data_IF_558789515187
#
_entry.id   IF_558789515187
#
_cell.length_a   1.000
_cell.length_b   1.000
_cell.length_c   1.000
_cell.angle_alpha   90.00
_cell.angle_beta   90.00
_cell.angle_gamma   90.00
#
_symmetry.space_group_name_H-M   'P 1'
#
loop_
_entity.id
_entity.type
_entity.pdbx_description
1 polymer ?
#
# COMPACT_ATOMS: atom_id res chain seq x y z
N UNK A 1 2.50 18.15 -22.39
CA UNK A 1 2.35 17.19 -20.89
C UNK A 1 1.74 16.59 -20.46
N UNK A 2 1.74 15.44 -20.01
CA UNK A 2 -0.09 14.95 -19.51
C UNK A 2 -0.38 14.69 -17.98
N UNK A 3 -1.33 14.25 -17.85
CA UNK A 3 -2.13 14.69 -16.42
C UNK A 3 -1.44 14.38 -15.16
N UNK A 4 -1.26 13.07 -15.70
CA UNK A 4 -0.73 12.45 -14.45
C UNK A 4 1.07 13.26 -14.08
N UNK A 5 1.82 13.73 -15.14
CA UNK A 5 2.69 14.45 -14.73
C UNK A 5 2.48 15.57 -13.95
N UNK A 6 1.25 16.28 -13.96
CA UNK A 6 1.12 17.73 -12.95
C UNK A 6 0.50 17.16 -11.76
N UNK A 7 -0.22 16.03 -11.78
CA UNK A 7 -0.55 15.61 -10.06
C UNK A 7 0.20 14.94 -9.74
N UNK A 8 1.42 14.03 -9.91
CA UNK A 8 2.82 13.73 -9.53
C UNK A 8 3.19 15.05 -8.77
N UNK A 9 3.60 16.03 -9.93
CA UNK A 9 4.07 17.30 -8.66
C UNK A 9 3.28 17.94 -7.75
N UNK A 10 1.97 18.27 -8.12
CA UNK A 10 0.94 18.42 -7.20
C UNK A 10 0.97 17.37 -5.85
N UNK A 11 1.29 16.42 -5.77
CA UNK A 11 1.31 15.37 -4.54
C UNK A 11 2.71 15.20 -4.13
N UNK A 12 3.77 15.31 -5.07
CA UNK A 12 5.06 15.53 -4.49
C UNK A 12 5.44 16.83 -3.21
N UNK A 13 4.55 18.30 -3.73
CA UNK A 13 4.79 19.50 -2.98
C UNK A 13 3.44 19.59 -2.12
N UNK A 14 2.24 18.57 -1.97
CA UNK A 14 1.66 18.15 -0.62
C UNK A 14 2.31 17.53 0.31
N UNK A 15 2.71 16.20 -0.12
CA UNK A 15 3.92 15.45 1.11
C UNK A 15 4.91 16.25 1.39
N UNK A 16 6.00 16.83 0.77
CA UNK A 16 7.01 17.56 1.10
C UNK A 16 6.49 18.55 2.32
N UNK A 17 5.43 19.18 1.89
CA UNK A 17 5.08 20.25 2.66
C UNK A 17 4.23 19.66 4.04
N UNK A 18 4.19 18.65 4.47
CA UNK A 18 3.65 17.90 5.50
C UNK A 18 4.90 17.63 6.56
N UNK A 19 6.08 16.91 5.63
CA UNK A 19 6.77 16.50 6.20
C UNK A 19 8.13 17.68 6.58
N UNK A 20 7.67 18.69 6.03
CA UNK A 20 8.52 20.30 6.56
C UNK A 20 9.79 20.78 5.65
N UNK A 21 10.00 20.14 4.33
CA UNK A 21 10.75 20.31 3.91
C UNK A 21 10.23 20.99 2.76
N UNK A 22 10.40 22.44 3.09
CA UNK A 22 10.18 23.80 2.34
C UNK A 22 11.12 23.68 0.56
N UNK A 23 11.80 23.61 0.86
CA UNK A 23 12.53 23.55 -0.42
C UNK A 23 12.48 22.97 -1.59
N UNK A 24 12.18 21.87 -1.47
CA UNK A 24 11.32 20.52 -2.26
C UNK A 24 9.57 20.82 -2.50
N UNK A 25 8.96 20.96 -1.44
CA UNK A 25 7.24 21.91 -1.79
C UNK A 25 7.82 23.11 -2.54
N UNK A 26 8.56 24.50 -2.43
CA UNK A 26 8.57 25.35 -3.47
C UNK A 26 8.93 24.94 -5.10
N UNK A 27 10.13 23.73 -4.90
CA UNK A 27 10.38 23.76 -6.51
C UNK A 27 9.29 22.66 -6.71
N UNK A 28 8.50 21.75 -6.06
CA UNK A 28 7.52 20.90 -6.91
C UNK A 28 6.43 22.18 -7.15
N UNK A 29 5.77 23.31 -6.00
CA UNK A 29 5.02 23.74 -6.55
C UNK A 29 5.02 24.78 -8.00
N UNK A 30 6.03 25.46 -7.89
CA UNK A 30 6.42 25.74 -9.25
C UNK A 30 6.25 24.97 -10.65
N UNK A 31 6.83 23.68 -10.33
CA UNK A 31 7.21 22.83 -10.94
C UNK A 31 5.73 22.64 -12.09
N UNK A 32 4.79 22.26 -10.99
CA UNK A 32 3.44 22.19 -11.04
C UNK A 32 2.07 23.08 -11.79
N UNK A 33 2.50 24.25 -11.45
CA UNK A 33 2.13 25.54 -12.07
C UNK A 33 2.65 25.82 -13.35
N UNK A 34 3.98 25.76 -13.31
CA UNK A 34 3.98 25.97 -15.32
C UNK A 34 4.03 25.10 -15.93
N UNK A 35 3.75 23.58 -15.78
CA UNK A 35 3.34 22.58 -16.41
C UNK A 35 1.77 23.05 -16.53
N UNK A 36 1.24 23.35 -15.93
CA UNK A 36 -0.27 23.23 -16.24
C UNK A 36 -0.87 24.89 -16.62
N UNK A 37 -0.03 25.86 -16.54
CA UNK A 37 0.12 27.09 -17.79
C UNK A 37 0.88 26.52 -18.81
N UNK A 38 1.11 25.36 -19.41
CA UNK A 38 1.97 24.63 -20.78
C UNK A 38 1.33 24.08 -21.45
N UNK A 39 0.24 23.30 -20.31
CA UNK A 39 -0.89 23.32 -21.13
C UNK A 39 -1.82 23.93 -21.92
N UNK A 40 -2.31 25.00 -21.10
CA UNK A 40 -3.16 26.04 -21.39
C UNK A 40 -2.94 26.24 -23.00
N UNK A 41 -1.33 26.31 -23.25
CA UNK A 41 -1.19 26.94 -24.57
C UNK A 41 -0.72 25.79 -25.75
N UNK A 42 -1.52 25.38 -26.46
CA UNK A 42 -1.62 24.11 -27.15
C UNK A 42 -0.50 23.88 -28.91
N UNK A 43 0.53 25.00 -28.68
CA UNK A 43 1.11 24.92 -30.12
C UNK A 43 2.47 25.94 -29.94
N UNK A 44 3.75 24.89 -30.23
CA UNK A 44 4.57 25.20 -30.94
C UNK A 44 6.09 25.51 -29.49
N UNK A 45 5.51 26.12 -28.33
CA UNK A 45 6.39 25.90 -27.27
C UNK A 45 7.14 24.72 -26.47
N UNK A 46 6.86 23.63 -26.77
CA UNK A 46 7.09 23.00 -25.77
C UNK A 46 8.91 22.37 -26.05
N UNK A 47 9.61 22.44 -26.89
CA UNK A 47 11.46 22.64 -26.88
C UNK A 47 11.29 23.55 -26.29
N UNK A 48 10.93 24.81 -26.07
CA UNK A 48 11.72 25.81 -25.01
C UNK A 48 11.17 26.09 -23.75
N UNK A 49 10.13 25.33 -23.14
CA UNK A 49 10.10 25.29 -21.79
C UNK A 49 10.78 23.65 -21.39
N UNK A 50 10.47 22.45 -22.56
CA UNK A 50 11.01 20.98 -21.43
C UNK A 50 12.68 21.15 -21.21
N UNK A 51 13.45 21.75 -21.35
CA UNK A 51 15.01 21.99 -20.66
C UNK A 51 14.74 22.58 -19.47
N UNK A 52 13.99 23.47 -19.24
CA UNK A 52 13.61 24.12 -17.46
C UNK A 52 12.53 22.88 -16.93
N UNK A 53 11.82 22.34 -17.60
CA UNK A 53 10.94 21.55 -16.93
C UNK A 53 12.05 20.11 -16.45
N UNK A 54 13.14 19.51 -17.07
CA UNK A 54 13.77 18.95 -16.88
C UNK A 54 15.06 18.89 -15.92
N UNK A 55 15.39 20.56 -15.83
CA UNK A 55 16.27 21.31 -15.11
C UNK A 55 15.48 20.81 -13.65
N UNK A 56 14.39 21.36 -13.75
CA UNK A 56 13.72 20.88 -11.84
C UNK A 56 13.60 19.78 -11.70
N UNK A 57 13.20 19.23 -12.69
CA UNK A 57 12.92 17.46 -12.24
C UNK A 57 14.39 17.02 -11.56
N UNK A 58 15.55 16.99 -12.36
CA UNK A 58 16.55 17.10 -11.75
C UNK A 58 17.11 17.71 -10.28
N UNK A 59 16.55 18.67 -10.12
CA UNK A 59 16.70 19.49 -8.75
C UNK A 59 16.00 18.46 -7.76
N UNK A 60 14.83 18.00 -8.06
CA UNK A 60 13.67 17.15 -6.96
C UNK A 60 14.71 15.96 -6.93
N UNK A 61 14.93 15.26 -7.86
CA UNK A 61 15.51 14.24 -7.39
C UNK A 61 16.93 14.20 -6.55
N UNK A 62 17.65 15.28 -7.07
CA UNK A 62 18.97 15.58 -5.82
C UNK A 62 18.32 15.64 -4.86
N UNK A 63 17.31 16.49 -3.98
CA UNK A 63 16.52 16.73 -3.26
C UNK A 63 15.92 15.48 -2.61
N UNK A 64 15.78 14.92 -3.26
CA UNK A 64 14.89 13.87 -2.59
C UNK A 64 16.54 12.94 -2.22
N UNK A 65 16.98 12.99 -3.01
CA UNK A 65 18.52 11.72 -2.64
C UNK A 65 18.98 11.96 -1.20
N UNK A 66 18.75 13.60 -0.92
CA UNK A 66 19.85 14.42 0.11
C UNK A 66 19.10 14.15 1.43
N UNK A 67 17.53 13.96 1.14
CA UNK A 67 16.83 14.07 2.24
C UNK A 67 16.73 12.49 2.64
N UNK A 68 16.83 11.63 1.83
CA UNK A 68 17.18 10.14 2.17
C UNK A 68 18.24 9.85 2.81
N UNK A 69 19.22 10.84 2.47
CA UNK A 69 20.91 10.31 2.99
C UNK A 69 20.76 11.37 4.29
N UNK A 70 19.54 11.76 5.08
CA UNK A 70 19.36 13.01 6.55
C UNK A 70 19.91 14.13 6.05
N UNK A 71 19.94 14.99 5.01
CA UNK A 71 20.42 16.23 4.24
C UNK A 71 19.42 16.90 3.96
N UNK A 72 18.90 18.07 4.62
CA UNK A 72 17.29 19.44 4.44
C UNK A 72 18.67 20.34 3.52
N UNK A 73 18.82 19.97 1.88
CA UNK A 73 19.49 21.32 1.19
C UNK A 73 18.13 22.24 0.68
N UNK A 74 19.04 23.56 0.07
CA UNK A 74 17.93 24.22 -0.47
C UNK A 74 17.97 23.59 -2.34
N UNK A 75 16.73 24.39 -3.06
CA UNK A 75 16.54 24.09 -4.50
C UNK A 75 17.49 24.80 -5.17
N UNK A 76 17.87 24.61 -6.13
CA UNK A 76 18.44 25.42 -7.18
C UNK A 76 17.43 26.90 -7.33
N UNK A 77 18.41 28.23 -6.70
CA UNK A 77 17.65 29.09 -6.72
C UNK A 77 17.46 29.63 -8.58
N UNK A 78 18.46 29.35 -9.10
CA UNK A 78 18.46 29.73 -10.84
C UNK A 78 17.25 29.04 -11.11
N UNK A 79 17.12 27.62 -11.32
CA UNK A 79 16.28 26.74 -11.80
C UNK A 79 14.48 27.56 -11.59
N UNK A 80 14.57 27.64 -10.11
CA UNK A 80 13.07 28.09 -9.21
C UNK A 80 13.28 29.74 -9.90
N UNK A 81 13.92 30.68 -10.41
CA UNK A 81 13.83 31.67 -10.52
C UNK A 81 13.49 31.25 -12.12
N UNK A 82 13.94 30.59 -12.96
CA UNK A 82 13.63 30.62 -14.68
C UNK A 82 12.13 29.66 -14.42
N UNK A 83 11.74 29.35 -13.59
CA UNK A 83 10.58 28.36 -13.56
C UNK A 83 9.57 29.23 -13.16
N UNK A 84 9.73 29.95 -12.11
CA UNK A 84 8.79 31.41 -12.17
C UNK A 84 8.42 32.37 -12.94
N UNK A 85 9.26 32.37 -13.74
CA UNK A 85 9.66 33.31 -14.92
C UNK A 85 9.28 32.68 -16.30
N UNK A 86 8.80 31.81 -16.43
CA UNK A 86 7.85 31.50 -17.58
C UNK A 86 6.87 31.96 -17.90
N UNK A 87 7.01 32.74 -19.08
CA UNK A 87 6.25 33.73 -19.63
C UNK A 87 5.65 32.63 -21.04
N UNK A 88 4.00 32.37 -20.64
CA UNK A 88 3.56 31.47 -22.04
C UNK A 88 2.61 31.98 -22.77
N UNK A 89 2.57 33.46 -22.65
CA UNK A 89 2.12 34.67 -23.50
C UNK A 89 1.80 34.39 -25.19
N UNK A 90 1.94 33.15 -25.79
CA UNK A 90 2.07 32.70 -27.40
C UNK A 90 0.75 32.63 -27.78
N UNK A 91 -0.39 33.72 -28.11
CA UNK A 91 -1.36 33.52 -28.76
C UNK A 91 -2.34 32.46 -28.76
N UNK A 92 -3.31 33.38 -27.26
CA UNK A 92 -4.69 32.84 -27.66
C UNK A 92 -5.48 33.44 -28.56
N UNK A 93 -5.26 32.69 -29.76
CA UNK A 93 -6.22 32.61 -30.62
C UNK A 93 -7.63 32.73 -29.91
N UNK A 94 -8.61 33.00 -30.10
CA UNK A 94 -10.10 32.79 -29.72
C UNK A 94 -10.65 31.95 -29.97
N UNK A 95 -11.63 30.93 -29.59
CA UNK A 95 -12.01 29.54 -29.39
C UNK A 95 -13.07 29.39 -30.91
N UNK A 96 -12.57 29.01 -31.91
CA UNK A 96 -13.16 28.33 -33.37
C UNK A 96 -14.76 28.79 -33.04
N UNK A 97 -15.37 29.36 -32.99
CA UNK A 97 -17.08 29.70 -33.07
C UNK A 97 -17.20 30.92 -34.00
N UNK A 98 -16.78 31.65 -34.58
CA UNK A 98 -16.78 32.47 -35.38
C UNK A 98 -16.12 32.60 -36.74
N UNK A 99 -16.15 31.45 -37.17
CA UNK A 99 -15.16 31.23 -38.88
C UNK A 99 -16.22 30.95 -39.64
N UNK A 100 -17.35 30.68 -39.28
CA UNK A 100 -18.58 30.28 -40.45
C UNK A 100 -19.37 31.41 -41.19
N UNK A 101 -18.70 32.56 -41.47
CA UNK A 101 -18.79 33.77 -42.41
C UNK A 101 -17.75 34.69 -42.75
N UNK A 102 -16.96 33.78 -43.39
CA UNK A 102 -15.81 34.40 -44.17
C UNK A 102 -15.57 33.38 -45.27
N UNK A 103 -16.41 33.71 -46.72
CA UNK A 103 -16.24 33.11 -47.86
C UNK A 103 -14.92 33.43 -48.58
N UNK A 104 -14.09 32.80 -48.36
CA UNK A 104 -12.82 32.50 -49.30
C UNK A 104 -12.92 32.27 -50.48
N UNK A 105 -12.76 33.11 -51.92
CA UNK A 105 -12.92 32.90 -53.35
C UNK A 105 -11.73 31.61 -53.54
N UNK A 106 -12.35 30.32 -54.46
CA UNK A 106 -11.40 29.26 -54.94
C UNK A 106 -10.80 29.80 -56.11
N UNK A 107 -9.38 30.48 -55.72
CA UNK A 107 -8.61 30.31 -55.95
C UNK A 107 -7.29 31.14 -56.20
N UNK A 108 -6.32 30.18 -55.27
CA UNK A 108 -4.99 30.21 -55.07
C UNK A 108 -4.01 28.94 -55.13
N UNK A 109 -3.99 27.95 -55.80
CA UNK A 109 -3.14 26.91 -55.66
C UNK A 109 -1.72 27.71 -56.54
N UNK A 110 -0.94 27.82 -55.69
CA UNK A 110 0.72 28.10 -56.06
C UNK A 110 1.31 27.00 -54.72
N UNK A 111 1.54 25.65 -55.26
CA UNK A 111 2.43 25.02 -53.74
C UNK A 111 3.72 25.33 -54.55
N UNK A 112 4.50 25.94 -53.86
CA UNK A 112 6.04 26.55 -54.57
C UNK A 112 6.69 25.18 -53.65
N UNK A 113 7.62 24.26 -54.49
CA UNK A 113 8.10 23.03 -54.26
C UNK A 113 9.22 23.15 -53.48
N UNK A 114 9.30 23.27 -51.82
CA UNK A 114 10.48 22.90 -51.20
C UNK A 114 10.81 21.17 -51.40
N UNK A 115 12.17 21.54 -51.66
CA UNK A 115 12.96 20.09 -52.12
C UNK A 115 13.43 19.45 -51.01
N UNK A 116 13.27 17.92 -51.32
CA UNK A 116 13.54 16.80 -50.77
C UNK A 116 14.98 17.01 -50.25
N UNK A 117 15.21 16.92 -48.59
CA UNK A 117 16.70 16.42 -48.24
C UNK A 117 16.45 14.93 -47.70
N UNK A 118 17.56 13.95 -47.61
CA UNK A 118 16.96 13.06 -47.63
C UNK A 118 17.36 12.32 -46.22
N UNK A 119 16.28 10.89 -46.00
CA UNK A 119 16.74 10.30 -44.45
C UNK A 119 17.63 10.30 -44.72
N UNK A 120 18.35 9.86 -43.16
CA UNK A 120 19.27 8.47 -42.70
C UNK A 120 18.60 7.56 -42.56
N UNK A 121 19.04 6.16 -42.92
CA UNK A 121 18.58 4.88 -42.44
C UNK A 121 19.06 4.76 -40.98
N UNK A 122 18.20 3.33 -40.73
CA UNK A 122 18.64 2.67 -38.94
C UNK A 122 19.93 2.26 -39.13
N UNK A 123 20.30 2.82 -37.48
CA UNK A 123 20.93 2.02 -36.89
C UNK A 123 21.09 1.30 -35.90
N UNK A 124 22.11 0.53 -34.79
CA UNK A 124 21.04 -0.56 -34.02
C UNK A 124 21.38 -0.53 -32.66
N UNK A 125 20.31 -1.33 -31.59
CA UNK A 125 20.07 -1.12 -30.21
C UNK A 125 21.53 -1.43 -29.82
N UNK A 126 21.71 -0.35 -28.95
CA UNK A 126 22.84 -0.62 -28.09
C UNK A 126 22.92 -0.95 -26.69
N UNK A 127 23.37 -2.16 -26.13
CA UNK A 127 23.15 -2.74 -24.68
C UNK A 127 23.89 -1.80 -23.70
N UNK A 128 23.36 -1.23 -23.16
CA UNK A 128 23.44 -0.26 -21.69
C UNK A 128 24.45 -0.93 -20.71
N UNK A 129 25.99 -1.12 -21.23
CA UNK A 129 26.85 -2.04 -20.33
C UNK A 129 26.75 -1.07 -18.45
N UNK A 130 26.54 -2.29 -17.32
CA UNK A 130 26.24 -1.48 -16.63
C UNK A 130 28.23 -1.55 -16.02
N UNK A 131 28.12 0.02 -16.07
CA UNK A 131 29.56 0.15 -14.99
C UNK A 131 29.95 -0.31 -13.57
N UNK A 132 31.00 -1.22 -13.54
CA UNK A 132 30.98 -0.97 -12.06
C UNK A 132 32.57 -0.63 -11.35
N UNK A 133 31.56 -0.60 -9.85
CA UNK A 133 33.30 0.16 -9.53
C UNK A 133 33.94 -0.67 -8.87
N UNK A 134 35.09 -0.30 -8.56
CA UNK A 134 36.23 -1.19 -8.18
C UNK A 134 35.82 -1.74 -6.87
N UNK A 135 36.49 -2.35 -6.36
CA UNK A 135 36.28 -3.28 -5.12
C UNK A 135 37.44 -3.15 -4.47
N UNK A 136 38.17 -2.55 -3.01
CA UNK A 136 39.35 -3.01 -2.59
C UNK A 136 39.63 -3.60 -1.30
N UNK A 137 40.54 -5.01 -1.95
CA UNK A 137 41.49 -5.19 -0.94
C UNK A 137 40.46 -5.95 0.38
N UNK A 138 41.49 -7.39 0.68
CA UNK A 138 40.97 -8.69 1.60
C UNK A 138 41.25 -8.39 3.09
N UNK A 139 39.98 -9.32 3.73
CA UNK A 139 40.93 -10.03 5.00
C UNK A 139 40.13 -11.35 4.78
N UNK A 140 41.67 -12.48 5.21
CA UNK A 140 41.75 -13.43 5.43
C UNK A 140 40.82 -14.44 6.28
N UNK A 141 40.95 -15.59 5.12
CA UNK A 141 40.35 -17.07 5.92
C UNK A 141 40.80 -17.41 7.08
N UNK A 142 39.62 -17.57 8.07
CA UNK A 142 40.09 -18.43 9.14
C UNK A 142 38.89 -19.76 9.29
N UNK A 143 39.17 -20.49 8.26
CA UNK A 143 38.20 -22.01 8.39
C UNK A 143 39.09 -22.59 9.55
N UNK A 144 38.00 -23.21 10.47
CA UNK A 144 38.08 -24.41 10.88
C UNK A 144 37.03 -25.20 11.27
N UNK A 145 37.04 -26.54 10.72
CA UNK A 145 36.09 -27.47 10.99
C UNK A 145 35.32 -28.39 12.45
N UNK A 146 34.20 -27.91 13.00
CA UNK A 146 33.85 -28.60 13.87
C UNK A 146 32.73 -29.54 13.63
N UNK A 147 33.15 -30.74 13.34
CA UNK A 147 32.55 -31.95 13.00
C UNK A 147 31.79 -32.30 14.33
N UNK A 148 30.44 -32.39 14.85
CA UNK A 148 29.82 -33.42 15.55
C UNK A 148 28.20 -33.43 15.78
N UNK A 149 27.45 -34.98 15.56
CA UNK A 149 26.24 -34.76 15.47
C UNK A 149 25.15 -34.97 16.34
N UNK A 150 23.82 -33.95 16.06
CA UNK A 150 22.98 -35.06 17.19
C UNK A 150 21.67 -35.53 16.00
N UNK A 151 21.58 -36.46 15.53
CA UNK A 151 19.97 -37.03 17.03
C UNK A 151 18.67 -37.12 15.98
N UNK A 152 18.42 -38.24 14.94
CA UNK A 152 17.30 -38.42 14.78
C UNK A 152 16.18 -38.32 15.97
N UNK A 153 15.31 -37.33 15.48
CA UNK A 153 13.81 -37.07 16.28
C UNK A 153 12.96 -36.83 15.55
N UNK A 154 12.04 -38.00 15.76
CA UNK A 154 10.70 -38.05 14.95
C UNK A 154 10.00 -36.77 14.47
N UNK A 155 8.79 -36.81 14.07
CA UNK A 155 7.90 -36.00 13.23
C UNK A 155 7.03 -35.94 14.55
N UNK A 156 7.24 -35.36 15.72
CA UNK A 156 6.43 -34.06 16.55
C UNK A 156 5.31 -33.41 15.63
N UNK A 157 3.86 -33.74 15.54
CA UNK A 157 2.75 -32.95 15.36
C UNK A 157 2.98 -31.64 15.83
N UNK A 158 3.15 -30.53 14.92
CA UNK A 158 3.05 -29.10 15.27
C UNK A 158 1.72 -28.67 14.81
N UNK A 159 0.65 -28.17 16.11
CA UNK A 159 -0.41 -27.79 15.85
C UNK A 159 -0.18 -26.80 14.64
N UNK A 160 -1.42 -26.62 13.46
CA UNK A 160 -1.72 -25.90 12.22
C UNK A 160 -1.75 -24.53 13.43
N UNK A 161 -0.67 -23.20 13.05
CA UNK A 161 -1.51 -22.25 13.22
C UNK A 161 -2.49 -22.03 12.17
N UNK A 162 -3.68 -21.37 12.77
CA UNK A 162 -4.73 -21.00 11.56
C UNK A 162 -4.47 -20.20 10.51
N UNK A 163 -3.94 -20.93 9.14
CA UNK A 163 -3.69 -20.33 7.49
C UNK A 163 -4.29 -20.90 6.48
N UNK A 164 -5.70 -21.34 7.42
CA UNK A 164 -6.93 -22.17 6.03
C UNK A 164 -8.18 -21.18 6.44
N UNK A 165 -8.96 -20.52 6.22
CA UNK A 165 -9.32 -19.82 6.05
C UNK A 165 -9.90 -18.90 4.58
N UNK A 166 -9.08 -18.86 3.66
CA UNK A 166 -9.59 -18.10 2.39
C UNK A 166 -9.80 -18.85 0.44
N UNK A 167 -9.22 -20.57 1.16
CA UNK A 167 -9.94 -20.86 -0.27
C UNK A 167 -10.77 -21.28 -1.06
N UNK A 168 -12.03 -20.64 -0.03
CA UNK A 168 -13.40 -21.04 -0.63
C UNK A 168 -14.02 -20.56 -1.97
N UNK A 169 -13.12 -19.43 -2.38
CA UNK A 169 -14.09 -18.76 -3.52
C UNK A 169 -12.86 -18.47 -4.60
N UNK A 170 -12.03 -19.55 -4.76
CA UNK A 170 -11.16 -19.14 -6.22
C UNK A 170 -10.97 -19.13 -7.18
N UNK A 171 -11.21 -17.61 -8.02
CA UNK A 171 -11.07 -18.08 -9.69
C UNK A 171 -10.02 -18.74 -10.25
N UNK A 172 -9.90 -19.46 -11.14
CA UNK A 172 -9.24 -19.75 -11.82
C UNK A 172 -8.06 -18.58 -12.29
N UNK A 173 -8.50 -17.46 -12.46
CA UNK A 173 -7.66 -16.02 -12.48
C UNK A 173 -6.97 -15.17 -11.52
N UNK A 174 -7.25 -15.96 -10.37
CA UNK A 174 -6.59 -15.23 -9.26
C UNK A 174 -5.71 -16.17 -8.51
N UNK A 175 -5.47 -17.33 -8.97
CA UNK A 175 -4.54 -18.57 -8.76
C UNK A 175 -2.96 -17.51 -8.82
N UNK A 176 -3.48 -16.91 -9.96
CA UNK A 176 -1.52 -16.26 -10.30
C UNK A 176 -1.32 -14.75 -9.61
N UNK A 177 -1.91 -14.46 -8.69
CA UNK A 177 -1.75 -13.15 -7.92
C UNK A 177 -1.03 -14.02 -6.85
N UNK A 178 0.62 -13.79 -6.81
CA UNK A 178 1.31 -14.43 -5.64
C UNK A 178 1.98 -12.93 -4.30
N UNK A 179 0.91 -12.24 -4.46
CA UNK A 179 0.41 -10.91 -3.01
C UNK A 179 0.15 -12.26 -1.87
N UNK A 180 0.95 -11.39 -1.26
CA UNK A 180 0.23 -12.33 0.21
C UNK A 180 -0.79 -10.87 0.84
N UNK A 181 -1.60 -10.87 1.76
CA UNK A 181 -2.56 -9.79 2.48
C UNK A 181 -1.77 -9.26 3.85
N UNK A 182 -1.08 -8.40 4.38
CA UNK A 182 -0.89 -8.05 5.13
C UNK A 182 -1.81 -7.07 6.16
N UNK A 183 -2.95 -7.51 6.18
CA UNK A 183 -3.99 -6.69 6.39
C UNK A 183 -3.99 -5.62 7.75
N UNK A 184 -3.77 -3.88 7.75
CA UNK A 184 -3.69 -3.55 8.99
C UNK A 184 -5.30 -3.11 8.86
N UNK A 185 -5.57 -3.57 10.66
CA UNK A 185 -7.11 -3.76 11.08
C UNK A 185 -7.63 -1.91 10.86
N UNK A 186 -6.81 -1.31 11.46
CA UNK A 186 -6.67 -0.30 11.69
C UNK A 186 -7.36 0.63 10.25
N UNK A 187 -5.96 0.41 9.46
CA UNK A 187 -6.53 1.12 8.30
C UNK A 187 -7.92 0.58 7.20
N UNK A 188 -8.07 -1.27 7.70
CA UNK A 188 -8.77 -1.96 6.70
C UNK A 188 -10.63 -1.63 6.97
N UNK A 189 -10.74 -1.17 8.50
CA UNK A 189 -12.26 -0.65 8.78
C UNK A 189 -12.48 0.55 7.80
N UNK A 190 -11.17 1.41 7.34
CA UNK A 190 -11.87 2.92 6.29
C UNK A 190 -11.78 2.63 5.19
N UNK A 191 -10.63 1.34 4.73
CA UNK A 191 -10.59 0.83 3.46
C UNK A 191 -12.01 -0.31 3.11
N UNK A 192 -13.00 -0.83 3.92
CA UNK A 192 -14.34 -1.39 4.14
C UNK A 192 -15.57 -0.32 3.66
N UNK A 193 -15.23 0.76 4.50
CA UNK A 193 -16.33 1.65 4.42
C UNK A 193 -16.27 2.16 2.93
N UNK A 194 -15.33 2.82 2.32
CA UNK A 194 -14.64 3.32 1.30
C UNK A 194 -14.93 2.25 0.43
N UNK A 195 -14.86 0.77 0.32
CA UNK A 195 -14.90 0.19 -0.50
C UNK A 195 -16.23 -0.71 -1.45
N UNK A 196 -17.10 -0.35 0.67
CA UNK A 196 -18.18 -0.34 0.38
C UNK A 196 -19.41 0.02 -0.55
N UNK A 197 -18.88 1.67 -0.88
CA UNK A 197 -19.14 2.92 -1.66
C UNK A 197 -19.02 2.95 -2.83
N UNK A 198 -17.39 2.42 -3.44
CA UNK A 198 -16.40 2.49 -4.38
C UNK A 198 -16.83 1.04 -5.31
N UNK A 199 -17.01 0.05 -4.68
CA UNK A 199 -17.70 -1.11 -5.61
C UNK A 199 -18.91 -1.64 -6.30
N UNK A 200 -19.95 -0.67 -6.18
CA UNK A 200 -21.42 -0.29 -6.46
C UNK A 200 -21.08 0.67 -7.99
N UNK A 201 -20.34 1.44 -7.11
CA UNK A 201 -20.37 2.91 -8.49
C UNK A 201 -18.95 2.33 -9.38
N UNK A 202 -18.07 1.20 -9.19
CA UNK A 202 -17.40 0.64 -10.18
C UNK A 202 -18.14 0.04 -11.27
N UNK A 203 -19.04 -1.14 -10.60
CA UNK A 203 -20.22 -1.98 -11.63
C UNK A 203 -21.17 -1.08 -12.21
N UNK A 204 -21.73 0.05 -11.60
CA UNK A 204 -22.54 0.75 -12.34
C UNK A 204 -21.85 1.50 -13.72
N UNK A 205 -20.52 2.15 -13.39
CA UNK A 205 -19.87 2.76 -14.71
C UNK A 205 -19.63 1.87 -15.67
N UNK A 206 -18.91 0.42 -15.20
CA UNK A 206 -18.68 -0.99 -16.05
C UNK A 206 -19.70 -1.47 -17.05
N UNK A 207 -20.82 -1.48 -16.49
CA UNK A 207 -21.88 -2.03 -17.29
C UNK A 207 -22.63 -1.05 -18.01
N UNK A 208 -22.22 0.68 -17.44
CA UNK A 208 -22.59 1.68 -18.17
C UNK A 208 -21.75 1.26 -19.57
N UNK A 209 -20.51 1.40 -19.33
CA UNK A 209 -19.51 1.63 -20.24
C UNK A 209 -19.32 0.07 -21.07
N UNK A 210 -19.84 -0.48 -20.82
CA UNK A 210 -20.17 -2.33 -21.42
C UNK A 210 -21.25 -1.77 -22.74
N UNK A 211 -22.18 -1.22 -22.40
CA UNK A 211 -23.18 -1.07 -23.25
C UNK A 211 -23.37 -0.18 -24.33
N UNK A 212 -22.49 0.81 -23.92
CA UNK A 212 -21.72 2.40 -24.43
C UNK A 212 -20.57 1.78 -24.94
N UNK A 213 -19.72 1.11 -25.47
CA UNK A 213 -18.05 1.28 -25.67
C UNK A 213 -17.85 2.58 -26.08
N UNK A 214 -18.46 3.17 -26.82
CA UNK A 214 -18.13 5.13 -27.34
C UNK A 214 -18.01 6.36 -26.49
N UNK A 215 -18.68 5.59 -24.84
CA UNK A 215 -19.18 6.36 -23.90
C UNK A 215 -18.16 6.78 -23.20
N UNK A 216 -17.01 7.31 -23.78
CA UNK A 216 -15.43 7.86 -22.79
C UNK A 216 -15.46 8.24 -21.50
N UNK A 217 -17.07 8.78 -20.95
CA UNK A 217 -16.85 9.40 -19.46
C UNK A 217 -16.78 8.30 -18.94
N UNK A 218 -18.10 7.25 -19.05
CA UNK A 218 -17.98 5.68 -18.27
C UNK A 218 -16.92 5.11 -17.93
N UNK A 219 -15.93 5.18 -19.20
CA UNK A 219 -14.55 4.93 -19.10
C UNK A 219 -13.73 5.36 -18.26
N UNK A 220 -13.89 7.13 -18.17
CA UNK A 220 -12.77 7.84 -17.31
C UNK A 220 -13.48 7.27 -15.77
N UNK A 221 -14.61 7.32 -15.55
CA UNK A 221 -15.43 7.04 -14.19
C UNK A 221 -14.63 5.55 -13.99
N UNK A 222 -14.82 4.97 -14.94
CA UNK A 222 -14.41 3.08 -14.30
C UNK A 222 -13.03 3.29 -13.81
N UNK A 223 -12.08 4.10 -14.71
CA UNK A 223 -10.61 3.92 -14.30
C UNK A 223 -10.29 5.36 -12.96
N UNK A 224 -11.08 5.73 -12.66
CA UNK A 224 -10.77 6.75 -11.73
C UNK A 224 -11.44 5.85 -10.38
N UNK A 225 -12.05 4.83 -10.52
CA UNK A 225 -12.96 4.47 -9.12
C UNK A 225 -11.88 3.47 -8.82
N UNK A 226 -11.59 2.46 -9.88
CA UNK A 226 -9.73 1.67 -9.78
C UNK A 226 -9.09 2.44 -9.37
N UNK A 227 -8.88 3.37 -9.65
CA UNK A 227 -7.37 3.65 -9.59
C UNK A 227 -7.50 4.50 -7.74
N UNK A 228 -8.55 5.27 -6.60
CA UNK A 228 -9.05 4.88 -6.05
C UNK A 228 -9.33 3.84 -4.62
N UNK A 229 -9.61 2.84 -5.35
CA UNK A 229 -9.77 1.42 -4.58
C UNK A 229 -8.44 0.84 -4.74
N UNK A 230 -7.54 0.95 -6.01
CA UNK A 230 -6.03 0.38 -5.62
C UNK A 230 -5.26 1.08 -4.68
N UNK A 231 -5.20 2.66 -4.30
CA UNK A 231 -4.19 3.36 -3.36
C UNK A 231 -5.09 2.87 -2.22
N UNK A 232 -6.45 1.99 -1.87
CA UNK A 232 -6.81 2.51 -0.30
C UNK A 232 -6.63 1.05 -0.10
N UNK A 233 -6.65 -0.01 -1.36
CA UNK A 233 -6.07 -1.17 -0.50
C UNK A 233 -5.27 -1.74 -0.38
N UNK A 234 -3.92 -0.89 -1.71
CA UNK A 234 -2.72 -1.07 -1.14
C UNK A 234 -2.07 -0.30 0.45
N UNK A 235 -2.76 0.56 1.09
CA UNK A 235 -3.09 1.72 1.71
C UNK A 235 -3.29 0.32 3.42
N UNK A 236 -4.49 -0.25 2.81
CA UNK A 236 -4.76 -1.60 4.32
C UNK A 236 -4.20 -2.48 4.15
N UNK A 237 -3.47 -2.99 2.89
CA UNK A 237 -2.43 -3.92 3.06
C UNK A 237 -3.33 -5.06 2.32
N UNK A 238 -4.35 -5.01 1.89
CA UNK A 238 -4.94 -6.04 0.90
C UNK A 238 -4.12 -5.60 -0.69
N UNK A 239 -3.18 -6.12 -0.63
CA UNK A 239 -2.72 -6.33 -1.75
C UNK A 239 -3.10 -7.11 -2.89
N UNK A 240 -3.31 -8.07 -2.80
CA UNK A 240 -4.30 -8.89 -3.82
C UNK A 240 -5.29 -8.30 -4.25
N UNK A 241 -6.03 -7.54 -3.71
CA UNK A 241 -7.36 -6.63 -4.24
C UNK A 241 -6.67 -5.97 -4.84
N UNK A 242 -5.60 -4.99 -4.76
CA UNK A 242 -4.84 -4.25 -4.83
C UNK A 242 -4.37 -4.37 -6.28
N UNK A 243 -3.71 -5.43 -6.35
CA UNK A 243 -2.98 -6.13 -7.69
C UNK A 243 -4.34 -6.43 -8.86
N UNK A 244 -5.76 -7.06 -8.42
CA UNK A 244 -7.26 -7.14 -8.80
C UNK A 244 -7.45 -5.79 -9.77
N UNK A 245 -7.52 -4.94 -9.24
CA UNK A 245 -7.45 -3.76 -9.55
C UNK A 245 -6.91 -2.64 -10.65
N UNK A 246 -5.72 -3.53 -10.53
CA UNK A 246 -4.25 -2.67 -11.46
C UNK A 246 -4.63 -3.85 -12.65
N UNK A 247 -5.01 -4.98 -12.56
CA UNK A 247 -5.14 -5.96 -13.74
C UNK A 247 -6.10 -5.38 -14.86
N UNK A 248 -7.46 -4.96 -13.96
CA UNK A 248 -8.55 -4.49 -14.51
C UNK A 248 -8.48 -3.18 -15.11
N UNK A 249 -7.47 -1.96 -14.61
CA UNK A 249 -6.73 -0.86 -15.05
C UNK A 249 -5.93 -1.08 -16.33
N UNK A 250 -5.16 -1.75 -16.40
CA UNK A 250 -4.30 -2.67 -17.53
C UNK A 250 -5.14 -2.66 -18.78
N UNK A 251 -6.13 -4.02 -18.08
CA UNK A 251 -6.74 -4.66 -19.26
C UNK A 251 -7.71 -3.13 -20.49
N UNK A 252 -8.49 -2.31 -19.28
CA UNK A 252 -8.74 -1.30 -20.20
C UNK A 252 -7.94 0.22 -20.85
N UNK A 253 -6.90 0.17 -20.39
CA UNK A 253 -6.56 0.56 -21.29
C UNK A 253 -5.89 0.05 -22.41
N UNK A 254 -5.84 -0.98 -22.62
CA UNK A 254 -5.52 -1.79 -24.35
C UNK A 254 -6.41 -1.96 -24.61
N UNK A 255 -8.37 -2.11 -24.26
CA UNK A 255 -9.15 -2.22 -24.99
C UNK A 255 -9.18 -0.68 -25.92
N UNK A 256 -9.16 -1.39 -27.32
CA UNK A 256 -8.91 -0.40 -28.59
C UNK A 256 -10.53 -0.52 -29.37
N UNK A 257 -10.43 -0.20 -30.58
CA UNK A 257 -11.48 0.04 -31.12
C UNK A 257 -12.94 -0.96 -30.90
N UNK A 258 -13.91 -0.62 -31.43
CA UNK A 258 -15.48 -0.48 -31.27
C UNK A 258 -15.81 -2.01 -31.04
N UNK A 259 -14.96 -2.81 -32.36
CA UNK A 259 -15.79 -4.33 -32.89
C UNK A 259 -14.73 -5.23 -32.19
N UNK A 260 -13.75 -4.87 -31.59
CA UNK A 260 -13.48 -6.13 -30.59
C UNK A 260 -13.50 -6.27 -28.80
N UNK A 261 -14.67 -5.18 -29.03
CA UNK A 261 -14.72 -5.06 -27.50
C UNK A 261 -15.73 -5.90 -26.52
N UNK A 262 -16.95 -6.41 -26.98
CA UNK A 262 -17.63 -7.50 -26.74
C UNK A 262 -17.14 -8.69 -25.99
N UNK A 263 -15.72 -9.64 -26.52
CA UNK A 263 -15.54 -10.11 -25.52
C UNK A 263 -14.50 -9.76 -24.32
N UNK A 264 -13.75 -8.60 -24.54
CA UNK A 264 -12.81 -8.07 -23.17
C UNK A 264 -13.72 -7.49 -22.62
N UNK A 265 -15.00 -7.02 -23.42
CA UNK A 265 -15.96 -6.36 -21.78
C UNK A 265 -16.61 -7.75 -20.88
N UNK A 266 -16.86 -9.17 -22.01
CA UNK A 266 -17.25 -10.26 -20.81
C UNK A 266 -15.83 -10.79 -19.42
N UNK A 267 -14.95 -10.43 -20.27
CA UNK A 267 -13.59 -10.96 -19.57
C UNK A 267 -13.29 -9.66 -18.36
N UNK A 268 -13.54 -8.40 -19.00
CA UNK A 268 -13.78 -7.58 -17.50
C UNK A 268 -14.50 -7.59 -16.69
N UNK A 269 -16.24 -8.11 -16.93
CA UNK A 269 -16.93 -8.39 -16.06
C UNK A 269 -16.71 -9.43 -15.09
N UNK A 270 -16.25 -10.54 -15.67
CA UNK A 270 -15.49 -11.72 -14.88
C UNK A 270 -14.61 -11.39 -14.07
N UNK A 271 -13.81 -10.61 -13.92
CA UNK A 271 -12.60 -9.39 -13.40
C UNK A 271 -13.45 -9.35 -12.56
N UNK A 272 -14.50 -7.98 -12.26
CA UNK A 272 -14.70 -7.65 -11.85
C UNK A 272 -15.69 -8.34 -10.46
N UNK A 273 -16.36 -9.42 -10.87
CA UNK A 273 -17.21 -10.12 -10.48
C UNK A 273 -16.00 -11.36 -9.01
N UNK A 274 -14.90 -11.23 -9.74
CA UNK A 274 -14.03 -11.97 -8.74
C UNK A 274 -13.30 -11.30 -7.97
N UNK A 275 -13.13 -9.95 -8.30
CA UNK A 275 -12.97 -8.34 -7.55
C UNK A 275 -13.65 -8.28 -5.78
N UNK A 276 -15.28 -8.29 -6.70
CA UNK A 276 -16.38 -8.28 -5.54
C UNK A 276 -16.19 -9.20 -4.46
N UNK A 277 -16.26 -10.62 -4.90
CA UNK A 277 -15.67 -11.97 -4.30
C UNK A 277 -14.70 -11.67 -3.78
N UNK A 278 -13.24 -11.23 -3.73
CA UNK A 278 -12.42 -11.03 -3.00
C UNK A 278 -12.37 -9.98 -1.93
N UNK A 279 -13.38 -9.09 -2.30
CA UNK A 279 -13.62 -8.05 -1.36
C UNK A 279 -14.23 -8.72 -0.56
N UNK A 280 -15.48 -9.28 -0.40
CA UNK A 280 -16.05 -9.72 0.22
C UNK A 280 -15.78 -10.60 1.26
N UNK A 281 -14.91 -11.63 0.71
CA UNK A 281 -14.14 -12.38 1.44
C UNK A 281 -12.95 -11.97 2.66
N UNK A 282 -12.50 -10.73 2.15
CA UNK A 282 -11.63 -10.27 3.17
C UNK A 282 -13.01 -9.49 4.36
N UNK A 283 -13.88 -9.02 3.85
CA UNK A 283 -14.89 -8.30 4.58
C UNK A 283 -15.32 -9.25 5.62
N UNK A 284 -15.70 -10.67 6.04
CA UNK A 284 -15.91 -11.75 6.32
C UNK A 284 -15.14 -12.22 7.50
N UNK A 285 -13.55 -12.48 6.58
CA UNK A 285 -12.31 -12.73 7.32
C UNK A 285 -12.40 -11.51 8.71
N UNK A 286 -12.36 -10.35 8.55
CA UNK A 286 -12.44 -9.28 9.38
C UNK A 286 -13.51 -9.46 10.75
N UNK A 287 -14.58 -9.54 9.74
CA UNK A 287 -15.87 -9.55 10.78
C UNK A 287 -15.46 -10.86 11.70
N UNK A 288 -15.12 -12.32 11.22
CA UNK A 288 -14.60 -13.55 12.27
C UNK A 288 -13.33 -13.09 12.83
N UNK A 289 -12.51 -12.47 12.60
CA UNK A 289 -11.57 -12.20 13.26
C UNK A 289 -12.12 -11.30 14.90
N UNK A 290 -13.00 -10.52 14.52
CA UNK A 290 -13.25 -9.12 15.60
C UNK A 290 -14.42 -9.98 15.84
N UNK A 291 -15.45 -11.31 16.30
CA UNK A 291 -15.86 -12.08 17.02
C UNK A 291 -15.22 -13.41 17.64
N UNK A 292 -13.88 -13.72 17.15
CA UNK A 292 -12.64 -14.69 17.63
C UNK A 292 -12.80 -14.35 19.11
N UNK A 293 -12.49 -13.09 19.83
CA UNK A 293 -12.02 -12.69 21.41
C UNK A 293 -13.52 -12.65 22.50
N UNK A 294 -14.56 -12.20 21.19
CA UNK A 294 -15.69 -12.24 22.21
C UNK A 294 -16.25 -13.72 22.54
N UNK A 295 -16.03 -14.61 21.49
CA UNK A 295 -16.18 -15.90 21.69
C UNK A 295 -15.82 -16.94 22.44
N UNK A 296 -14.15 -16.51 22.87
CA UNK A 296 -13.53 -16.72 23.53
C UNK A 296 -13.43 -16.33 25.06
N UNK A 297 -14.28 -15.17 25.01
CA UNK A 297 -14.38 -14.41 26.37
C UNK A 297 -15.46 -15.22 26.83
N UNK A 298 -16.78 -15.30 26.14
CA UNK A 298 -17.91 -16.17 26.62
C UNK A 298 -17.45 -17.45 26.95
N UNK A 299 -16.64 -18.59 26.36
CA UNK A 299 -15.92 -20.01 26.78
C UNK A 299 -15.40 -20.12 27.92
N UNK A 300 -14.44 -18.54 28.34
CA UNK A 300 -13.60 -18.48 29.36
C UNK A 300 -14.69 -18.10 30.67
N UNK A 301 -15.90 -17.67 30.25
CA UNK A 301 -16.54 -17.09 31.05
C UNK A 301 -18.22 -17.99 31.67
N UNK A 302 -17.97 -19.14 31.31
CA UNK A 302 -18.78 -20.10 31.08
C UNK A 302 -18.10 -20.97 32.46
N UNK A 303 -18.63 -20.56 33.23
CA UNK A 303 -18.61 -21.58 34.90
C UNK A 303 -19.20 -22.71 34.10
N UNK A 304 -19.14 -23.41 34.91
CA UNK A 304 -19.44 -24.92 34.95
C UNK A 304 -20.81 -25.20 35.38
N UNK A 305 -21.56 -25.44 34.82
CA UNK A 305 -23.24 -25.33 34.72
C UNK A 305 -22.69 -26.78 35.67
N UNK A 306 -22.78 -27.31 36.56
CA UNK A 306 -22.86 -28.62 37.54
C UNK A 306 -24.26 -28.97 37.24
N UNK A 307 -25.03 -29.30 35.82
CA UNK A 307 -26.65 -29.90 36.44
C UNK A 307 -25.93 -31.01 37.59
N UNK A 308 -26.86 -30.35 38.67
CA UNK A 308 -26.98 -31.15 39.90
C UNK A 308 -28.46 -32.13 39.18
N UNK A 309 -28.27 -33.06 38.46
CA UNK A 309 -29.47 -34.41 38.66
C UNK A 309 -29.76 -34.99 40.02
N UNK A 310 -30.79 -34.17 40.56
CA UNK A 310 -31.21 -34.08 41.75
C UNK A 310 -31.86 -35.73 42.03
N UNK A 311 -31.18 -36.69 42.39
CA UNK A 311 -32.09 -37.88 42.79
C UNK A 311 -32.50 -38.04 43.84
N UNK A 312 -34.11 -37.46 44.34
CA UNK A 312 -34.51 -37.84 45.54
C UNK A 312 -34.26 -38.74 46.19
N UNK A 313 -34.19 -38.97 47.47
CA UNK A 313 -34.28 -40.08 48.68
C UNK A 313 -34.07 -39.47 50.12
N UNK A 314 -35.32 -38.79 50.49
CA UNK A 314 -35.44 -39.02 52.01
C UNK A 314 -36.70 -38.60 52.20
N UNK A 315 -37.53 -39.57 52.70
CA UNK A 315 -38.66 -39.69 53.68
C UNK A 315 -38.84 -40.45 54.67
N UNK A 316 -39.64 -40.05 56.08
CA UNK A 316 -40.11 -39.21 56.56
C UNK A 316 -40.10 -38.86 57.83
N UNK A 317 -40.28 -37.18 58.14
CA UNK A 317 -41.59 -37.38 58.95
C UNK A 317 -41.06 -35.90 59.38
N UNK A 318 -42.36 -34.83 60.22
CA UNK A 318 -43.93 -34.99 59.46
C UNK A 318 -44.07 -33.51 59.91
N UNK A 319 -45.31 -33.08 59.17
CA UNK A 319 -45.94 -31.40 59.63
C UNK A 319 -47.30 -32.35 60.55
N UNK A 320 -47.41 -30.76 61.10
CA UNK A 320 -48.17 -29.80 60.65
C UNK A 320 -48.75 -28.32 61.15
N UNK A 321 -48.58 -27.43 59.74
CA UNK A 321 -49.84 -26.28 59.76
C UNK A 321 -50.05 -25.43 60.95
N UNK A 322 -50.34 -24.27 60.78
CA UNK A 322 -51.00 -23.06 60.30
C UNK A 322 -50.16 -21.63 60.01
N UNK A 323 -50.06 -21.11 59.10
CA UNK A 323 -51.13 -19.76 58.61
C UNK A 323 -51.47 -18.91 60.02
N UNK A 324 -51.04 -17.60 59.56
CA UNK A 324 -51.60 -16.84 58.31
C UNK A 324 -51.03 -15.51 58.13
N UNK A 325 -50.77 -14.72 57.27
CA UNK A 325 -51.04 -13.38 56.96
C UNK A 325 -51.02 -12.20 57.93
N UNK A 326 -50.39 -10.84 57.71
CA UNK A 326 -49.92 -10.15 56.63
C UNK A 326 -49.65 -8.76 56.84
N UNK A 327 -49.05 -8.37 56.11
CA UNK A 327 -48.80 -6.80 55.86
C UNK A 327 -48.18 -5.73 56.62
N UNK A 328 -47.65 -4.31 55.86
CA UNK A 328 -47.65 -3.12 55.71
C UNK A 328 -47.08 -1.94 56.63
N UNK A 329 -46.20 -1.47 55.93
CA UNK A 329 -45.61 0.01 56.14
C UNK A 329 -44.73 0.74 57.31
N UNK A 330 -44.30 1.90 57.72
CA UNK A 330 -43.92 2.81 56.55
C UNK A 330 -42.62 3.45 57.29
N UNK A 331 -41.89 3.98 56.62
CA UNK A 331 -40.90 5.42 56.50
C UNK A 331 -40.34 6.22 57.53
N UNK A 332 -39.49 6.75 58.11
CA UNK A 332 -39.23 7.94 59.17
C UNK A 332 -37.87 8.20 59.31
N UNK A 333 -37.37 8.99 58.49
CA UNK A 333 -36.76 10.40 58.66
C UNK A 333 -34.92 10.72 59.20
N UNK A 334 -34.30 10.97 58.08
CA UNK A 334 -32.64 10.94 58.71
C UNK A 334 -32.57 12.26 59.20
N UNK A 335 -31.52 12.60 60.65
CA UNK A 335 -31.21 14.03 61.03
C UNK A 335 -30.01 13.97 60.34
N UNK A 336 -29.69 15.73 59.79
CA UNK A 336 -28.95 16.58 59.69
C UNK A 336 -27.88 16.99 60.51
N UNK A 337 -26.47 16.36 60.61
CA UNK A 337 -25.43 16.56 61.79
C UNK A 337 -24.40 18.00 61.20
N UNK A 338 -24.32 19.27 61.66
CA UNK A 338 -23.20 20.01 61.00
C UNK A 338 -22.00 20.10 62.03
N UNK A 339 -20.94 19.87 61.20
CA UNK A 339 -19.31 19.91 61.97
C UNK A 339 -19.01 21.61 62.83
N UNK A 340 -17.96 20.86 63.69
CA UNK A 340 -17.17 22.28 64.33
C UNK A 340 -16.21 22.40 64.03
N UNK A 341 -15.40 23.24 63.97
CA UNK A 341 -13.88 23.60 63.42
C UNK A 341 -12.98 23.47 64.05
N UNK A 342 -11.80 22.84 64.09
CA UNK A 342 -10.46 22.22 63.84
C UNK A 342 -9.26 22.41 63.58
N UNK A 343 -8.27 22.95 64.47
CA UNK A 343 -7.36 24.16 63.75
C UNK A 343 -6.14 24.02 62.99
N UNK A 344 -5.90 24.69 62.41
CA UNK A 344 -4.51 24.98 61.41
C UNK A 344 -3.15 24.24 62.07
N UNK A 345 -3.23 22.97 61.62
CA UNK A 345 -1.68 21.92 61.91
C UNK A 345 -0.82 22.53 60.14
N UNK A 346 0.32 23.16 60.75
CA UNK A 346 1.21 23.30 59.31
C UNK A 346 2.23 22.18 59.10
N UNK A 347 1.82 21.57 57.97
CA UNK A 347 2.94 20.63 57.70
C UNK A 347 4.33 21.09 56.90
N UNK A 348 5.27 20.01 57.06
CA UNK A 348 6.34 20.62 56.30
C UNK A 348 6.36 20.51 55.12
N UNK A 349 7.55 21.78 54.80
CA UNK A 349 7.78 21.95 52.71
C UNK A 349 7.46 20.75 52.27
N UNK A 350 7.04 20.46 51.27
CA UNK A 350 7.13 19.50 49.92
C UNK A 350 9.37 19.26 49.47
N UNK A 351 9.31 18.42 49.43
CA UNK A 351 10.93 17.56 49.10
C UNK A 351 10.29 17.54 47.55
N UNK A 352 11.46 18.07 46.59
CA UNK A 352 11.27 17.97 45.28
C UNK A 352 10.43 16.91 44.57
N UNK A 353 9.14 17.16 43.93
CA UNK A 353 8.38 16.58 43.08
C UNK A 353 9.52 15.72 41.98
N UNK A 354 9.57 14.45 42.23
CA UNK A 354 9.69 13.35 41.04
C UNK A 354 8.22 13.27 40.38
N UNK A 355 8.30 13.40 39.27
CA UNK A 355 6.94 12.90 38.36
C UNK A 355 6.98 11.83 38.48
N UNK A 356 6.04 11.18 39.06
CA UNK A 356 5.40 9.75 39.01
C UNK A 356 4.37 10.21 37.71
N UNK A 357 4.61 9.38 36.74
CA UNK A 357 3.13 9.26 35.93
C UNK A 357 2.51 7.81 36.27
N UNK A 358 1.69 7.79 36.89
CA UNK A 358 0.30 7.04 37.00
C UNK A 358 0.20 6.35 35.76
N UNK A 359 0.85 5.27 35.31
CA UNK A 359 0.82 4.22 33.96
C UNK A 359 -0.57 3.42 34.46
N UNK A 360 -2.01 3.39 33.41
CA UNK A 360 -2.66 2.52 33.73
C UNK A 360 -1.97 0.59 33.45
N UNK A 361 -2.05 -0.54 34.83
CA UNK A 361 -1.72 -1.40 34.34
C UNK A 361 -1.84 -1.76 32.53
N UNK A 362 -3.09 -1.78 32.23
CA UNK A 362 -3.29 -2.43 30.79
C UNK A 362 -2.72 -2.23 29.90
N UNK A 363 -2.18 -0.57 29.85
CA UNK A 363 -1.48 0.11 28.96
C UNK A 363 0.38 -0.59 29.24
N UNK A 364 0.66 -0.67 30.28
CA UNK A 364 1.90 -1.47 30.19
C UNK A 364 1.70 -2.52 30.00
N UNK A 365 0.64 -3.50 29.96
CA UNK A 365 0.50 -5.04 29.80
C UNK A 365 0.95 -4.54 27.97
N UNK A 366 -0.11 -3.80 27.39
CA UNK A 366 -0.42 -3.78 26.06
C UNK A 366 1.04 -3.05 25.53
N UNK A 367 1.81 -2.20 26.00
CA UNK A 367 3.19 -1.99 25.75
C UNK A 367 3.92 -3.18 25.54
N UNK A 368 4.41 -3.61 26.53
CA UNK A 368 5.01 -5.17 27.07
C UNK A 368 4.89 -6.37 25.54
N UNK A 369 3.10 -6.17 24.92
CA UNK A 369 2.85 -7.40 24.16
C UNK A 369 3.54 -6.59 23.00
N UNK A 370 3.20 -5.32 22.71
CA UNK A 370 3.85 -5.29 21.33
C UNK A 370 5.40 -4.95 21.72
N UNK A 371 6.09 -4.48 22.57
CA UNK A 371 7.47 -4.68 22.10
C UNK A 371 7.32 -6.17 22.04
N UNK A 372 7.37 -7.05 22.76
CA UNK A 372 7.27 -8.53 22.47
C UNK A 372 6.72 -8.72 21.16
N UNK A 373 6.02 -8.60 20.26
CA UNK A 373 5.73 -8.48 19.14
C UNK A 373 6.97 -8.45 17.96
N UNK A 374 7.52 -7.01 18.38
CA UNK A 374 8.21 -6.44 17.31
C UNK A 374 9.84 -7.41 17.80
N UNK A 375 9.97 -7.63 18.84
CA UNK A 375 11.06 -8.66 19.30
C UNK A 375 10.96 -10.18 18.73
N UNK A 376 9.91 -10.37 18.25
CA UNK A 376 9.38 -11.88 17.63
C UNK A 376 9.78 -11.58 16.14
N UNK A 377 9.36 -10.40 15.54
CA UNK A 377 9.29 -9.96 14.02
C UNK A 377 10.75 -9.30 13.49
N UNK A 378 11.29 -9.26 14.51
CA UNK A 378 12.79 -8.81 14.58
C UNK A 378 13.35 -10.23 14.44
N UNK A 379 13.44 -11.04 15.20
CA UNK A 379 14.37 -12.04 15.27
C UNK A 379 13.84 -12.78 13.88
N UNK A 380 12.63 -13.08 13.65
CA UNK A 380 11.93 -13.99 13.01
C UNK A 380 13.00 -13.05 11.46
N UNK A 381 12.52 -11.58 10.89
CA UNK A 381 13.89 -10.95 10.09
C UNK A 381 14.81 -11.25 9.88
N UNK A 382 15.90 -11.70 11.06
CA UNK A 382 16.97 -12.06 11.44
C UNK A 382 17.66 -13.21 11.06
N UNK A 383 16.30 -14.22 11.33
CA UNK A 383 16.75 -15.65 10.39
C UNK A 383 16.06 -15.48 9.07
N UNK A 384 15.87 -14.82 8.41
CA UNK A 384 15.32 -15.18 6.79
C UNK A 384 16.32 -14.53 6.24
N UNK A 385 17.11 -13.03 6.81
CA UNK A 385 18.15 -12.57 6.33
C UNK A 385 19.69 -13.41 6.11
N UNK A 386 19.75 -14.31 7.47
CA UNK A 386 20.06 -15.35 7.21
C UNK A 386 20.33 -16.27 6.67
N UNK A 387 18.80 -17.25 6.27
CA UNK A 387 18.67 -17.93 5.42
C UNK A 387 19.00 -17.51 4.10
N UNK A 388 18.64 -15.97 3.55
CA UNK A 388 19.10 -15.32 2.34
C UNK A 388 19.89 -15.58 2.02
N UNK A 389 20.98 -15.09 2.84
CA UNK A 389 22.41 -14.71 2.51
C UNK A 389 23.24 -15.96 2.70
N UNK A 390 22.39 -17.56 3.22
CA UNK A 390 23.02 -18.47 2.82
C UNK A 390 23.08 -19.20 1.40
N UNK A 391 21.33 -18.81 1.02
CA UNK A 391 21.45 -19.20 -0.38
C UNK A 391 22.00 -18.38 -1.41
N UNK A 392 22.41 -17.36 -1.08
CA UNK A 392 23.47 -16.46 -2.18
C UNK A 392 24.30 -16.92 -2.15
N UNK A 393 25.15 -17.61 -0.76
CA UNK A 393 26.51 -18.12 -0.83
C UNK A 393 26.43 -19.40 -1.68
N UNK A 394 25.42 -20.45 -1.29
CA UNK A 394 25.26 -21.34 -2.14
C UNK A 394 25.36 -21.25 -3.78
N UNK A 395 24.57 -20.34 -4.18
CA UNK A 395 24.14 -19.33 -5.28
C UNK A 395 25.76 -19.66 -6.04
N UNK A 396 26.36 -18.94 -5.15
CA UNK A 396 27.62 -18.08 -5.54
C UNK A 396 28.89 -19.49 -5.89
N UNK A 397 28.48 -20.37 -4.73
CA UNK A 397 29.47 -21.37 -5.22
C UNK A 397 29.16 -22.64 -6.30
N UNK A 398 28.01 -22.33 -6.63
CA UNK A 398 27.02 -23.34 -7.70
C UNK A 398 28.14 -22.68 -8.91
N UNK A 399 27.89 -21.29 -9.20
CA UNK A 399 27.91 -20.88 -10.25
C UNK A 399 29.84 -20.95 -10.47
N UNK A 400 30.46 -20.75 -9.09
CA UNK A 400 32.56 -20.69 -9.42
C UNK A 400 32.38 -22.31 -10.08
N UNK A 401 31.81 -23.18 -9.21
CA UNK A 401 31.48 -24.76 -10.17
C UNK A 401 31.32 -24.76 -11.41
N UNK A 402 30.11 -24.49 -11.83
CA UNK A 402 29.93 -24.27 -13.09
C UNK A 402 30.86 -23.47 -13.59
N UNK A 403 31.94 -22.36 -13.54
CA UNK A 403 32.72 -21.96 -14.08
C UNK A 403 33.97 -22.71 -14.32
N UNK A 404 34.76 -23.51 -13.30
CA UNK A 404 35.12 -23.96 -13.68
C UNK A 404 35.36 -25.73 -14.29
N UNK A 405 33.59 -26.08 -14.21
CA UNK A 405 33.41 -27.06 -15.27
C UNK A 405 33.52 -27.09 -16.33
N UNK A 406 32.87 -25.25 -16.73
CA UNK A 406 33.32 -24.96 -18.08
C UNK A 406 34.58 -24.84 -19.00
N UNK A 407 35.61 -24.09 -17.97
CA UNK A 407 37.21 -24.31 -17.90
C UNK A 407 37.59 -26.25 -19.00
N UNK A 408 37.41 -26.56 -17.80
CA UNK A 408 37.60 -28.07 -17.63
C UNK A 408 37.13 -28.76 -18.74
N UNK A 409 36.26 -28.38 -19.48
CA UNK A 409 35.39 -28.92 -21.03
C UNK A 409 36.11 -28.05 -22.09
N UNK A 410 36.83 -26.84 -21.95
CA UNK A 410 37.19 -26.06 -22.99
C UNK A 410 38.43 -26.64 -22.84
N UNK A 411 39.62 -26.79 -21.64
CA UNK A 411 40.92 -27.25 -21.97
C UNK A 411 40.68 -28.47 -22.46
N UNK A 412 39.73 -29.62 -22.27
CA UNK A 412 39.63 -30.79 -22.72
C UNK A 412 39.29 -30.64 -24.61
N UNK A 413 38.27 -29.70 -24.86
CA UNK A 413 38.15 -29.62 -25.99
C UNK A 413 39.48 -29.46 -27.04
N UNK A 414 39.88 -28.45 -26.67
CA UNK A 414 41.74 -27.62 -27.22
C UNK A 414 42.15 -29.10 -26.98
N UNK A 415 42.70 -29.70 -25.92
CA UNK A 415 43.16 -30.90 -26.27
C UNK A 415 42.83 -31.80 -27.39
N UNK A 416 41.86 -32.00 -27.76
CA UNK A 416 41.33 -32.92 -28.72
C UNK A 416 41.65 -32.31 -30.03
N UNK A 417 41.28 -31.15 -30.78
CA UNK A 417 41.86 -30.27 -31.61
C UNK A 417 43.10 -30.16 -31.87
N UNK A 418 43.87 -30.89 -31.03
CA UNK A 418 45.62 -30.49 -31.32
C UNK A 418 46.46 -31.88 -31.13
N UNK A 419 45.05 -33.04 -30.84
CA UNK A 419 45.86 -34.55 -31.60
C UNK A 419 45.05 -34.67 -32.85
#
# INVERSE_FOLDING_TARGET
VSDSTVALAHSLAGSSATVGFVALSAMARALEHALQKSRDHHRDGAAQYGQVFVEAAEDIRRLLHQFAAGFLRQSDAGVLERLNQLDFSDAVLPPTSEFDALDFPADVVQRDELKAEAAPAPLPEAEIAHAALPVEAPLADLSMPGRVLPLAVEPGSVPASVGVASTALRSDADEEIDAIDAIDPDLFAIFEEEGAELMPQLGGALRQWSSRPDNQGARMEVLRVLHTLKGSARLAGALRLGEMAHRIESDIERIGSADAASQEFETLLTRFDAMQAAFEGLRHADAAAALAPALAGAYASAEPLTVIVEVPAQAPEAHPLAADEAFLREDGIRKLAIPAPQALVMQPLRQAASATIRVRSQLLERMVNQAGEVMITRARLDAEIGQLRGSLNDMTGNLNRLRQQLRDIELQAESQMQS
#
